data_IF_052697160394
#
_entry.id   IF_052697160394
#
_cell.length_a   1.000
_cell.length_b   1.000
_cell.length_c   1.000
_cell.angle_alpha   90.00
_cell.angle_beta   90.00
_cell.angle_gamma   90.00
#
_symmetry.space_group_name_H-M   'P 1'
#
loop_
_entity.id
_entity.type
_entity.pdbx_description
1 polymer ?
#
# COMPACT_ATOMS: atom_id res chain seq x y z
N UNK A 1 2.95 -23.44 11.95
CA UNK A 1 2.26 -22.29 11.52
C UNK A 1 1.49 -21.06 12.42
N UNK A 2 1.34 -21.07 13.46
CA UNK A 2 0.94 -20.40 14.29
C UNK A 2 1.77 -19.15 14.40
N UNK A 3 2.70 -19.19 14.61
CA UNK A 3 4.23 -18.54 14.97
C UNK A 3 4.34 -17.56 13.30
N UNK A 4 4.00 -18.33 11.97
CA UNK A 4 3.35 -17.42 10.75
C UNK A 4 2.89 -16.11 10.89
N UNK A 5 1.69 -17.26 11.20
CA UNK A 5 0.79 -16.39 11.13
C UNK A 5 0.58 -14.68 11.89
N UNK A 6 0.80 -15.30 13.60
CA UNK A 6 1.23 -14.02 14.10
C UNK A 6 2.07 -13.08 13.75
N UNK A 7 3.16 -13.44 12.94
CA UNK A 7 4.06 -12.60 12.57
C UNK A 7 3.13 -11.54 11.18
N UNK A 8 2.76 -12.18 10.69
CA UNK A 8 1.46 -11.67 9.15
C UNK A 8 0.32 -10.77 9.70
N UNK A 9 0.09 -11.14 11.08
CA UNK A 9 -0.96 -10.58 11.64
C UNK A 9 -0.65 -8.93 12.07
N UNK A 10 0.85 -9.06 12.52
CA UNK A 10 1.65 -7.96 13.07
C UNK A 10 1.95 -7.01 11.75
N UNK A 11 2.45 -7.66 10.69
CA UNK A 11 2.60 -6.60 9.52
C UNK A 11 1.24 -5.80 9.32
N UNK A 12 0.18 -6.76 9.06
CA UNK A 12 -1.14 -6.00 9.16
C UNK A 12 -1.49 -4.72 9.85
N UNK A 13 -0.88 -5.03 10.89
CA UNK A 13 -1.22 -3.66 12.02
C UNK A 13 -0.17 -2.56 11.40
N UNK A 14 1.34 -2.81 11.45
CA UNK A 14 2.24 -1.76 10.94
C UNK A 14 1.46 -0.96 9.56
N UNK A 15 1.33 -2.18 8.33
CA UNK A 15 0.57 -0.97 7.35
C UNK A 15 -0.60 -0.35 7.66
N UNK A 16 -1.55 -0.90 8.76
CA UNK A 16 -2.74 0.21 8.78
C UNK A 16 -1.95 1.37 9.36
N UNK A 17 -1.31 1.24 10.42
CA UNK A 17 -0.82 2.26 10.65
C UNK A 17 0.28 3.28 9.73
N UNK A 18 0.76 2.81 8.95
CA UNK A 18 1.39 3.61 7.67
C UNK A 18 0.47 3.88 6.55
N UNK A 19 -0.53 3.51 6.59
CA UNK A 19 -1.50 3.64 5.65
C UNK A 19 -2.65 5.16 6.03
N UNK A 20 -2.65 5.02 7.71
CA UNK A 20 -3.64 5.68 8.28
C UNK A 20 -2.43 7.37 8.35
N UNK A 21 -1.14 6.99 8.92
CA UNK A 21 0.11 7.78 8.28
C UNK A 21 -0.17 8.36 7.46
N UNK A 22 0.10 8.32 5.96
CA UNK A 22 -0.12 8.65 4.49
C UNK A 22 -1.53 9.28 4.53
N UNK A 23 -2.65 8.98 5.01
CA UNK A 23 -4.01 9.57 4.78
C UNK A 23 -3.76 10.50 5.36
N UNK A 24 -3.05 10.81 6.51
CA UNK A 24 -3.44 11.93 7.43
C UNK A 24 -2.52 13.51 6.44
N UNK A 25 -1.51 12.66 6.00
CA UNK A 25 -0.11 13.83 5.53
C UNK A 25 -1.30 14.09 3.77
N UNK A 26 -1.93 13.20 3.47
CA UNK A 26 -2.94 13.70 2.02
C UNK A 26 -3.55 14.32 1.98
N UNK A 27 -4.19 14.64 3.20
CA UNK A 27 -5.08 15.54 3.97
C UNK A 27 -5.10 16.97 3.12
N UNK A 28 -5.79 17.60 2.03
CA UNK A 28 -5.46 18.96 1.27
C UNK A 28 -4.82 18.76 0.02
N UNK A 29 -4.22 17.78 -0.43
CA UNK A 29 -3.56 17.90 -1.39
C UNK A 29 -3.85 17.74 -2.86
N UNK A 30 -5.47 17.24 -2.28
CA UNK A 30 -6.62 18.28 -3.54
C UNK A 30 -7.26 19.85 -3.28
N UNK A 31 -6.79 20.58 -2.87
CA UNK A 31 -7.08 21.78 -2.61
C UNK A 31 -6.19 22.63 -3.83
N UNK A 32 -6.65 23.61 -4.49
CA UNK A 32 -6.03 24.90 -5.16
C UNK A 32 -4.65 25.37 -3.93
N UNK A 33 -3.50 25.38 -4.46
CA UNK A 33 -2.65 26.07 -3.78
C UNK A 33 -2.26 27.49 -4.46
N UNK A 34 -3.26 28.29 -3.31
CA UNK A 34 -2.92 29.97 -3.68
C UNK A 34 -1.86 30.15 -3.40
N UNK A 35 -1.30 30.20 -2.31
CA UNK A 35 -0.32 31.02 -1.45
C UNK A 35 1.20 30.23 -1.20
N UNK A 36 2.30 30.46 -1.22
CA UNK A 36 3.74 29.98 -1.49
C UNK A 36 3.72 28.93 0.04
N UNK A 37 2.86 29.21 1.04
CA UNK A 37 3.41 28.75 2.26
C UNK A 37 2.27 27.29 1.98
N UNK A 38 1.51 27.13 1.48
CA UNK A 38 0.42 26.19 0.66
C UNK A 38 1.41 25.26 0.03
N UNK A 39 1.62 25.82 -1.05
CA UNK A 39 2.75 25.04 -2.14
C UNK A 39 3.97 24.45 -1.18
N UNK A 40 4.88 24.71 -0.19
CA UNK A 40 5.44 24.41 0.67
C UNK A 40 4.88 23.39 1.25
N UNK A 41 3.89 23.79 2.11
CA UNK A 41 3.44 22.57 2.78
C UNK A 41 2.84 21.05 2.10
N UNK A 42 2.37 21.26 0.73
CA UNK A 42 2.32 20.23 0.24
C UNK A 42 3.60 19.66 -0.43
N UNK A 43 4.97 20.10 -0.90
CA UNK A 43 6.09 19.64 -1.02
C UNK A 43 6.10 18.43 -0.26
N UNK A 44 6.04 19.19 1.43
CA UNK A 44 6.20 18.65 2.12
C UNK A 44 6.15 17.69 2.62
N UNK A 45 4.82 17.56 2.53
CA UNK A 45 3.66 16.43 2.90
C UNK A 45 4.09 15.52 1.82
N UNK A 46 4.16 15.67 0.67
CA UNK A 46 4.54 14.56 -0.71
C UNK A 46 5.32 14.02 0.04
N UNK A 47 7.31 14.82 0.11
CA UNK A 47 7.93 13.81 0.68
C UNK A 47 8.03 13.26 1.53
N UNK A 48 7.14 13.78 2.80
CA UNK A 48 7.03 12.45 3.94
C UNK A 48 6.06 11.11 3.33
N UNK A 49 4.96 11.41 2.30
CA UNK A 49 4.30 10.56 1.65
C UNK A 49 5.12 9.41 0.96
N UNK A 50 6.43 9.61 0.37
CA UNK A 50 6.88 8.81 -0.14
C UNK A 50 8.20 8.12 0.50
N UNK A 51 8.16 9.11 1.73
CA UNK A 51 9.36 7.85 2.50
C UNK A 51 8.54 7.20 3.38
N UNK A 52 6.70 7.42 3.65
CA UNK A 52 6.47 6.10 4.06
C UNK A 52 5.91 5.48 3.46
N UNK A 53 5.59 5.55 2.16
CA UNK A 53 5.57 4.38 0.91
C UNK A 53 6.85 3.79 1.23
N UNK A 54 8.08 4.65 0.72
CA UNK A 54 9.39 3.42 0.66
C UNK A 54 9.26 2.50 1.90
N UNK A 55 9.17 2.61 3.26
CA UNK A 55 8.99 1.74 4.05
C UNK A 55 7.72 0.79 3.98
N UNK A 56 6.61 1.38 3.66
CA UNK A 56 5.33 0.58 3.21
C UNK A 56 5.84 -0.73 2.04
N UNK A 57 6.39 -0.65 1.14
CA UNK A 57 7.01 -1.53 0.17
C UNK A 57 7.91 -2.49 0.47
N UNK A 58 8.95 -1.81 1.33
CA UNK A 58 9.98 -2.46 1.52
C UNK A 58 9.67 -3.74 2.69
N UNK A 59 8.47 -3.64 3.22
CA UNK A 59 7.72 -4.37 4.28
C UNK A 59 6.83 -5.47 3.18
N UNK A 60 6.01 -4.87 2.37
CA UNK A 60 5.28 -5.48 1.91
C UNK A 60 5.46 -6.51 1.05
N UNK A 61 7.12 -6.17 0.17
CA UNK A 61 7.78 -7.60 -0.10
C UNK A 61 8.13 -8.97 0.33
N UNK A 62 8.24 -8.62 2.03
CA UNK A 62 8.66 -9.85 2.30
C UNK A 62 7.51 -10.13 2.86
N UNK A 63 6.34 -9.63 3.20
CA UNK A 63 5.40 -10.18 3.80
C UNK A 63 4.50 -11.00 2.52
N UNK A 64 4.32 -10.55 1.14
CA UNK A 64 4.45 -11.23 0.45
C UNK A 64 4.96 -12.78 0.45
N UNK A 65 6.00 -12.54 -0.09
CA UNK A 65 6.93 -13.65 0.14
C UNK A 65 6.86 -14.50 0.77
N UNK A 66 6.64 -14.05 2.45
CA UNK A 66 6.21 -15.41 3.59
C UNK A 66 5.04 -15.80 2.96
N UNK A 67 3.72 -15.07 3.01
CA UNK A 67 2.67 -15.74 2.36
C UNK A 67 2.84 -16.68 1.19
N UNK A 68 3.33 -16.22 0.06
CA UNK A 68 3.57 -17.03 -0.74
C UNK A 68 4.47 -18.58 -0.84
N UNK A 69 5.06 -18.87 0.12
CA UNK A 69 5.79 -19.46 0.79
C UNK A 69 5.29 -20.75 1.52
N UNK A 70 4.55 -20.24 2.26
CA UNK A 70 3.55 -20.41 3.43
C UNK A 70 2.22 -20.72 3.09
N UNK A 71 1.13 -19.71 3.60
CA UNK A 71 -0.33 -19.60 3.60
C UNK A 71 -0.56 -20.68 2.36
N UNK A 72 -0.32 -19.65 0.98
CA UNK A 72 -0.88 -19.87 -0.27
C UNK A 72 -0.48 -21.38 -0.42
N UNK A 73 1.09 -21.84 -0.05
CA UNK A 73 0.51 -23.41 -0.44
C UNK A 73 0.19 -24.34 0.72
N UNK A 74 -0.20 -23.93 2.16
CA UNK A 74 -1.23 -24.71 2.82
C UNK A 74 -2.39 -24.72 1.81
N UNK A 75 -3.07 -23.31 1.37
CA UNK A 75 -4.28 -23.35 0.94
C UNK A 75 -4.79 -24.56 0.03
N UNK A 76 -3.56 -24.19 -1.40
CA UNK A 76 -3.36 -24.92 -2.40
C UNK A 76 -3.69 -26.98 -1.89
N UNK A 77 -2.42 -27.09 -0.89
CA UNK A 77 -2.63 -28.75 -0.06
C UNK A 77 -4.05 -28.85 0.55
N UNK A 78 -4.52 -27.65 1.10
CA UNK A 78 -6.04 -28.19 1.63
C UNK A 78 -6.90 -28.22 0.40
N UNK A 79 -7.10 -28.05 -0.64
CA UNK A 79 -7.95 -27.98 -2.34
C UNK A 79 -8.04 -26.47 -2.38
N UNK A 80 -8.01 -25.55 -1.77
CA UNK A 80 -8.35 -23.89 -1.91
C UNK A 80 -7.27 -23.19 -2.86
N UNK A 81 -7.27 -23.78 -3.98
CA UNK A 81 -6.17 -23.19 -5.29
C UNK A 81 -7.38 -21.91 -5.66
N UNK A 82 -8.36 -22.03 -5.70
CA UNK A 82 -9.02 -20.45 -6.51
C UNK A 82 -8.60 -19.55 -5.19
N UNK A 83 -8.87 -19.94 -3.77
CA UNK A 83 -8.67 -18.90 -3.11
C UNK A 83 -7.13 -18.22 -3.29
N UNK A 84 -6.51 -19.27 -3.21
CA UNK A 84 -4.44 -18.88 -3.31
C UNK A 84 -4.49 -17.97 -4.32
N UNK A 85 -5.06 -18.69 -5.64
CA UNK A 85 -5.03 -17.60 -6.96
C UNK A 85 -5.90 -16.47 -6.58
N UNK A 86 -6.79 -16.05 -6.13
CA UNK A 86 -7.43 -14.79 -5.84
C UNK A 86 -6.06 -14.15 -5.31
N UNK A 87 -5.76 -14.72 -3.94
CA UNK A 87 -4.87 -13.34 -3.38
C UNK A 87 -3.37 -13.27 -4.19
N UNK A 88 -2.94 -14.16 -5.21
CA UNK A 88 -1.59 -13.86 -5.78
C UNK A 88 -1.88 -12.66 -7.08
N UNK A 89 -3.54 -12.95 -7.45
CA UNK A 89 -3.93 -11.73 -8.48
C UNK A 89 -3.93 -10.16 -7.37
N UNK A 90 -4.45 -10.28 -6.27
CA UNK A 90 -4.50 -8.99 -5.76
C UNK A 90 -3.10 -8.37 -4.93
N UNK A 91 -1.71 -9.47 -5.00
CA UNK A 91 -0.52 -9.02 -4.61
C UNK A 91 0.37 -8.64 -6.32
N UNK A 92 -0.55 -9.05 -7.79
CA UNK A 92 -0.11 -8.62 -8.56
C UNK A 92 -0.51 -6.66 -9.01
N UNK A 93 -2.15 -6.71 -8.82
CA UNK A 93 -2.64 -5.91 -8.88
C UNK A 93 -1.95 -4.64 -7.33
N UNK A 94 -1.91 -4.51 -6.49
CA UNK A 94 -1.40 -3.96 -5.84
C UNK A 94 0.70 -3.37 -6.26
N UNK A 95 1.09 -4.35 -6.21
CA UNK A 95 2.39 -4.17 -7.49
C UNK A 95 2.80 -3.58 -8.37
N UNK A 96 1.57 -3.75 -9.31
CA UNK A 96 1.37 -2.85 -10.56
C UNK A 96 0.84 -1.74 -9.99
N UNK A 97 0.23 -0.71 -8.96
CA UNK A 97 -0.27 0.07 -8.75
C UNK A 97 1.10 1.15 -7.68
N UNK A 98 1.53 0.45 -7.22
CA UNK A 98 2.52 0.93 -6.63
C UNK A 98 3.73 1.20 -7.91
N UNK A 99 4.26 0.32 -8.63
CA UNK A 99 4.65 1.38 -9.90
C UNK A 99 4.17 2.35 -10.42
N UNK A 100 2.89 2.51 -10.30
CA UNK A 100 2.54 3.67 -11.22
C UNK A 100 2.41 4.80 -10.45
N UNK A 101 2.57 4.37 -9.46
CA UNK A 101 3.12 6.10 -7.78
C UNK A 101 4.07 6.28 -8.19
N UNK A 102 5.00 5.25 -8.43
CA UNK A 102 6.50 6.03 -8.43
C UNK A 102 7.23 6.47 -9.40
N UNK A 103 6.33 6.01 -10.80
CA UNK A 103 6.58 6.77 -11.76
C UNK A 103 5.90 8.42 -11.17
N UNK A 104 5.01 8.87 -10.39
CA UNK A 104 4.19 9.72 -10.15
C UNK A 104 5.54 10.38 -9.28
N UNK A 105 5.88 9.69 -8.28
CA UNK A 105 6.92 10.14 -7.96
C UNK A 105 8.48 10.91 -7.81
N UNK A 106 8.47 10.24 -9.30
CA UNK A 106 9.75 10.64 -9.94
C UNK A 106 9.23 11.93 -10.84
N UNK A 107 8.04 12.30 -11.34
CA UNK A 107 7.54 13.00 -12.13
C UNK A 107 6.97 14.70 -10.88
N UNK A 108 7.22 14.16 -9.70
CA UNK A 108 7.31 15.07 -8.80
C UNK A 108 8.49 15.82 -8.51
N UNK A 109 9.75 14.62 -8.52
CA UNK A 109 11.37 14.80 -8.10
C UNK A 109 11.47 15.97 -9.45
N UNK A 110 11.35 15.32 -10.35
CA UNK A 110 11.83 16.04 -11.80
C UNK A 110 10.77 17.23 -12.29
N UNK A 111 9.79 17.70 -11.61
CA UNK A 111 8.83 18.92 -11.53
C UNK A 111 8.53 19.10 -13.16
N UNK A 112 7.79 17.55 -13.81
CA UNK A 112 7.45 17.43 -14.93
C UNK A 112 6.17 18.06 -15.43
N UNK A 113 5.42 18.35 -14.08
CA UNK A 113 4.02 18.81 -14.11
C UNK A 113 4.20 19.89 -12.91
N UNK A 114 2.43 20.69 -13.49
CA UNK A 114 2.10 21.63 -12.04
C UNK A 114 1.97 20.78 -10.80
N UNK A 115 2.79 21.33 -9.19
CA UNK A 115 2.37 20.41 -8.34
C UNK A 115 1.16 20.27 -7.55
N UNK A 116 -0.14 20.86 -8.33
CA UNK A 116 -1.08 20.60 -7.95
C UNK A 116 -1.80 19.10 -8.77
N UNK A 117 -1.11 19.03 -9.90
CA UNK A 117 -1.64 17.90 -10.49
C UNK A 117 -0.81 16.84 -10.11
N UNK A 118 0.38 16.82 -9.74
CA UNK A 118 0.86 15.86 -9.22
C UNK A 118 0.76 15.18 -7.67
N UNK A 119 0.26 16.42 -7.16
CA UNK A 119 -0.46 16.79 -5.65
C UNK A 119 -1.96 15.19 -5.94
N UNK A 120 -2.69 15.81 -6.67
CA UNK A 120 -3.47 15.43 -7.51
C UNK A 120 -3.46 13.71 -7.58
N UNK A 121 -2.60 13.07 -8.51
CA UNK A 121 -2.31 11.81 -9.19
C UNK A 121 -1.91 11.18 -7.80
N UNK A 122 -0.96 11.77 -6.91
CA UNK A 122 -0.18 10.61 -5.67
C UNK A 122 -1.69 10.16 -4.88
N UNK A 123 -2.37 11.87 -4.78
CA UNK A 123 -3.67 11.38 -3.95
C UNK A 123 -4.66 10.29 -4.24
N UNK A 124 -4.73 10.27 -5.65
CA UNK A 124 -5.82 9.59 -6.47
C UNK A 124 -5.02 7.80 -6.25
N UNK A 125 -3.51 8.33 -6.93
CA UNK A 125 -3.37 6.71 -6.54
C UNK A 125 -2.89 6.03 -5.15
N UNK A 126 -2.76 6.95 -4.13
CA UNK A 126 -2.91 6.58 -2.70
C UNK A 126 -4.19 6.53 -1.95
N UNK A 127 -4.97 6.80 -2.69
CA UNK A 127 -6.82 6.21 -2.03
C UNK A 127 -7.00 4.72 -2.67
N UNK A 128 -6.37 4.45 -4.09
CA UNK A 128 -7.29 3.40 -4.57
C UNK A 128 -6.06 2.31 -4.10
N UNK A 129 -4.79 2.33 -3.79
CA UNK A 129 -3.40 1.03 -3.22
C UNK A 129 -4.19 0.92 -1.71
N UNK A 130 -5.11 1.54 -0.97
CA UNK A 130 -5.17 1.90 0.09
C UNK A 130 -6.45 1.36 0.52
N UNK A 131 -7.35 1.13 -0.37
CA UNK A 131 -8.54 0.59 -0.49
C UNK A 131 -8.32 -0.58 -1.08
N UNK A 132 -7.50 -1.13 -1.89
CA UNK A 132 -7.48 -2.40 -2.35
C UNK A 132 -7.06 -3.50 -1.52
N UNK A 133 -5.98 -2.29 -0.77
CA UNK A 133 -5.03 -3.50 0.37
C UNK A 133 -5.50 -3.72 1.59
N UNK A 134 -5.99 -2.96 1.95
CA UNK A 134 -7.46 -3.07 3.20
C UNK A 134 -8.49 -4.01 2.81
N UNK A 135 -8.94 -4.39 1.95
CA UNK A 135 -9.71 -5.06 1.38
C UNK A 135 -8.81 -6.64 1.55
N UNK A 136 -7.91 -6.53 0.64
CA UNK A 136 -7.09 -7.84 0.75
C UNK A 136 -6.67 -8.53 2.05
N UNK A 137 -5.86 -7.32 3.11
CA UNK A 137 -5.58 -7.97 4.31
C UNK A 137 -7.16 -8.32 5.42
N UNK A 138 -8.03 -7.86 5.04
CA UNK A 138 -9.44 -8.43 5.47
C UNK A 138 -9.93 -9.75 5.36
N UNK A 139 -9.62 -10.04 3.81
CA UNK A 139 -9.54 -11.32 3.48
C UNK A 139 -8.65 -12.39 3.90
N UNK A 140 -7.08 -12.17 3.62
CA UNK A 140 -6.43 -12.79 4.52
C UNK A 140 -6.31 -12.77 6.07
N UNK A 141 -6.99 -11.92 6.74
CA UNK A 141 -7.05 -12.12 8.04
C UNK A 141 -8.12 -13.04 8.65
N UNK A 142 -9.34 -13.59 7.81
CA UNK A 142 -10.34 -14.70 7.67
C UNK A 142 -9.82 -15.62 7.15
N UNK A 143 -8.90 -15.63 6.34
CA UNK A 143 -8.14 -16.83 5.94
C UNK A 143 -7.45 -17.47 7.52
N UNK A 144 -6.31 -16.59 8.11
CA UNK A 144 -5.35 -16.98 9.04
C UNK A 144 -6.44 -17.27 10.48
N UNK A 145 -7.71 -16.96 10.52
CA UNK A 145 -8.57 -17.44 11.32
C UNK A 145 -9.17 -18.85 11.01
N UNK A 146 -9.10 -19.63 9.95
CA UNK A 146 -9.28 -20.90 9.58
C UNK A 146 -8.36 -21.56 9.75
N UNK A 147 -6.97 -21.11 9.61
CA UNK A 147 -5.80 -22.14 9.44
C UNK A 147 -4.65 -22.00 10.70
N UNK A 148 -5.63 -21.12 11.62
CA UNK A 148 -4.83 -21.17 13.28
C UNK A 148 -6.10 -22.28 13.71
#
# INVERSE_FOLDING_TARGET
MEAILDLLAKDHVEFTKILSEIGKLSRGLNKKLLSPEQKFKAMKDIVFIIHKFSIFVGMLEKHRELEELTVFKMLEKKGFKNEAKKLRETHVLVANMLKDLEKEFSEFRERAKPLEETAAAILKMFMNIRDVFMKHMEREEKIFKKLK
#
